data_IF_685801130299
#
_entry.id   IF_685801130299
#
_cell.length_a   1.000
_cell.length_b   1.000
_cell.length_c   1.000
_cell.angle_alpha   90.00
_cell.angle_beta   90.00
_cell.angle_gamma   90.00
#
_symmetry.space_group_name_H-M   'P 1'
#
loop_
_entity.id
_entity.type
_entity.pdbx_description
1 polymer ?
#
# COMPACT_ATOMS: atom_id res chain seq x y z
N UNK A 1 -10.80 -9.12 -7.63
CA UNK A 1 -11.79 -8.01 -8.06
C UNK A 1 -12.06 -7.96 -9.95
N UNK A 2 -11.53 -7.49 -10.28
CA UNK A 2 -11.81 -7.06 -11.95
C UNK A 2 -12.70 -7.93 -12.36
N UNK A 3 -12.03 -9.76 -12.37
CA UNK A 3 -12.52 -10.50 -13.22
C UNK A 3 -14.24 -11.05 -13.14
N UNK A 4 -14.20 -10.60 -11.31
CA UNK A 4 -15.82 -10.67 -10.73
C UNK A 4 -16.46 -9.38 -11.04
N UNK A 5 -15.91 -8.42 -11.19
CA UNK A 5 -16.43 -7.16 -11.43
C UNK A 5 -17.13 -7.17 -12.82
N UNK A 6 -16.44 -7.30 -13.83
CA UNK A 6 -16.48 -7.29 -14.77
C UNK A 6 -17.83 -8.37 -15.56
N UNK A 7 -18.26 -9.82 -14.54
CA UNK A 7 -19.45 -10.45 -14.51
C UNK A 7 -20.73 -9.84 -14.10
N UNK A 8 -20.23 -8.51 -12.97
CA UNK A 8 -21.46 -8.55 -12.84
C UNK A 8 -21.97 -7.15 -13.63
N UNK A 9 -20.91 -6.26 -14.35
CA UNK A 9 -21.21 -5.40 -15.42
C UNK A 9 -21.70 -6.28 -16.75
N UNK A 10 -21.36 -7.39 -17.15
CA UNK A 10 -21.95 -7.85 -17.65
C UNK A 10 -23.61 -8.45 -17.77
N UNK A 11 -23.82 -8.64 -16.43
CA UNK A 11 -25.10 -9.03 -16.01
C UNK A 11 -25.79 -7.61 -15.65
N UNK A 12 -25.65 -6.45 -16.18
CA UNK A 12 -26.45 -5.06 -15.79
C UNK A 12 -26.01 -4.73 -14.10
N UNK A 13 -25.30 -5.44 -13.47
CA UNK A 13 -25.20 -5.48 -11.65
C UNK A 13 -24.19 -4.07 -11.40
N UNK A 14 -24.47 -2.93 -12.40
CA UNK A 14 -23.28 -1.58 -11.66
C UNK A 14 -23.09 -1.91 -10.02
N UNK A 15 -24.63 -1.76 -9.23
CA UNK A 15 -24.69 -1.64 -7.80
C UNK A 15 -23.13 -2.87 -7.25
N UNK A 16 -22.84 -3.87 -8.09
CA UNK A 16 -22.28 -5.29 -7.15
C UNK A 16 -21.07 -5.04 -7.84
N UNK A 17 -20.96 -4.50 -8.95
CA UNK A 17 -19.34 -4.26 -9.84
C UNK A 17 -18.92 -3.20 -9.00
N UNK A 18 -19.48 -2.42 -8.55
CA UNK A 18 -19.04 -0.48 -8.14
C UNK A 18 -18.69 -1.35 -6.32
N UNK A 19 -19.45 -1.75 -5.65
CA UNK A 19 -19.18 -2.42 -4.43
C UNK A 19 -18.03 -3.06 -4.52
N UNK A 20 -18.09 -4.16 -5.23
CA UNK A 20 -16.55 -5.26 -5.26
C UNK A 20 -15.70 -4.93 -5.07
N UNK A 21 -15.17 -3.47 -6.32
CA UNK A 21 -14.31 -3.34 -6.40
C UNK A 21 -13.83 -2.16 -5.02
N UNK A 22 -14.85 -1.63 -4.34
CA UNK A 22 -14.74 -0.61 -3.53
C UNK A 22 -14.58 -1.66 -2.45
N UNK A 23 -15.07 -2.51 -2.18
CA UNK A 23 -14.50 -3.24 -0.59
C UNK A 23 -13.00 -3.54 -1.45
N UNK A 24 -12.22 -4.47 -2.39
CA UNK A 24 -11.30 -4.93 -2.89
C UNK A 24 -10.00 -3.87 -2.26
N UNK A 25 -10.72 -2.78 -2.68
CA UNK A 25 -9.96 -1.49 -2.54
C UNK A 25 -9.61 -1.18 -0.56
N UNK A 26 -10.43 -1.40 0.21
CA UNK A 26 -10.62 -1.26 1.66
C UNK A 26 -9.74 -2.79 1.84
N UNK A 27 -9.76 -3.61 1.44
CA UNK A 27 -9.07 -4.81 1.99
C UNK A 27 -7.76 -4.51 1.95
N UNK A 28 -7.66 -4.06 0.56
CA UNK A 28 -5.92 -3.88 0.13
C UNK A 28 -5.49 -2.81 1.18
N UNK A 29 -6.30 -1.88 1.64
CA UNK A 29 -5.45 -0.43 2.81
C UNK A 29 -5.38 -1.49 4.01
N UNK A 30 -6.63 -2.22 4.45
CA UNK A 30 -6.43 -2.98 5.63
C UNK A 30 -5.38 -3.85 5.78
N UNK A 31 -5.07 -4.51 4.58
CA UNK A 31 -4.13 -5.35 4.73
C UNK A 31 -2.38 -4.68 5.12
N UNK A 32 -2.80 -3.82 4.19
CA UNK A 32 -1.40 -2.88 4.53
C UNK A 32 -1.08 -2.13 6.05
N UNK A 33 -1.92 -1.61 6.60
CA UNK A 33 -1.86 -1.78 7.92
C UNK A 33 -1.80 -2.75 8.82
N UNK A 34 -2.68 -4.31 8.65
CA UNK A 34 -2.87 -5.14 9.15
C UNK A 34 -1.16 -5.96 9.24
N UNK A 35 -0.34 -5.68 8.10
CA UNK A 35 0.72 -6.15 8.20
C UNK A 35 1.98 -5.53 8.50
N UNK A 36 1.72 -3.74 8.28
CA UNK A 36 2.91 -2.97 9.01
C UNK A 36 2.47 -2.79 10.54
N UNK A 37 1.54 -3.01 11.46
CA UNK A 37 1.06 -3.51 12.56
C UNK A 37 2.08 -4.41 12.40
N UNK A 38 1.85 -5.76 12.31
CA UNK A 38 2.67 -7.28 11.93
C UNK A 38 4.16 -6.90 12.18
N UNK A 39 4.34 -6.19 10.97
CA UNK A 39 5.91 -5.95 10.96
C UNK A 39 6.69 -5.32 12.41
N UNK A 40 5.97 -4.15 13.04
CA UNK A 40 6.26 -3.43 14.16
C UNK A 40 6.30 -4.41 15.24
N UNK A 41 5.63 -5.66 15.35
CA UNK A 41 5.46 -6.09 16.91
C UNK A 41 6.43 -7.71 16.63
N UNK A 42 6.23 -8.00 15.95
CA UNK A 42 6.86 -9.58 15.67
C UNK A 42 8.19 -9.62 14.00
N UNK A 43 7.38 -9.42 13.29
CA UNK A 43 8.58 -9.55 11.99
C UNK A 43 9.58 -8.74 12.18
N UNK A 44 9.68 -7.42 12.52
CA UNK A 44 11.16 -6.40 12.91
C UNK A 44 10.70 -6.51 14.13
N UNK A 45 9.75 -6.07 15.05
CA UNK A 45 9.85 -6.48 16.27
C UNK A 45 10.14 -4.94 17.26
N UNK A 46 10.24 -3.82 16.63
CA UNK A 46 10.96 -2.72 17.27
C UNK A 46 9.58 -2.02 18.19
N UNK A 47 8.45 -2.55 18.51
CA UNK A 47 7.17 -2.12 18.79
C UNK A 47 6.58 -3.77 19.60
N UNK A 48 7.10 -4.47 20.39
CA UNK A 48 6.13 -5.64 20.92
C UNK A 48 5.80 -5.83 21.73
N UNK A 49 5.35 -4.14 22.10
CA UNK A 49 4.00 -3.90 23.02
C UNK A 49 3.73 -3.42 22.82
N UNK A 50 3.16 -2.86 21.22
CA UNK A 50 2.30 -2.07 20.68
C UNK A 50 1.02 -2.81 21.12
N UNK A 51 0.01 -1.49 21.60
CA UNK A 51 -1.56 -1.95 21.86
C UNK A 51 -2.55 -0.83 21.20
N UNK A 52 -2.53 -0.68 20.23
CA UNK A 52 -3.17 0.83 19.36
C UNK A 52 -4.12 0.10 19.16
N UNK A 53 -5.30 0.87 19.27
CA UNK A 53 -7.03 0.88 18.82
C UNK A 53 -6.61 1.18 17.18
N UNK A 54 -7.47 0.69 16.71
CA UNK A 54 -7.90 0.74 15.03
C UNK A 54 -7.53 2.68 14.66
N UNK A 55 -8.65 3.42 15.35
CA UNK A 55 -8.35 4.96 15.60
C UNK A 55 -6.89 5.56 15.51
N UNK A 56 -6.68 4.65 16.59
CA UNK A 56 -5.11 5.19 16.94
C UNK A 56 -3.97 4.87 15.88
N UNK A 57 -4.20 3.51 14.75
CA UNK A 57 -3.63 3.37 13.70
C UNK A 57 -4.00 3.77 12.52
N UNK A 58 -4.70 4.45 12.44
CA UNK A 58 -5.79 5.61 11.37
C UNK A 58 -5.02 6.62 11.75
N UNK A 59 -5.04 7.20 13.03
CA UNK A 59 -4.32 8.13 13.34
C UNK A 59 -2.70 8.83 13.50
N UNK A 60 -2.15 6.89 13.08
CA UNK A 60 -0.24 7.03 12.92
C UNK A 60 0.10 7.00 13.87
N UNK A 61 -0.26 6.44 15.13
CA UNK A 61 0.00 7.04 16.69
C UNK A 61 1.23 5.59 16.93
N UNK A 62 1.76 5.42 16.29
CA UNK A 62 2.84 4.53 15.94
C UNK A 62 4.29 4.73 15.57
N UNK A 63 5.11 4.09 16.07
CA UNK A 63 6.71 4.47 15.61
C UNK A 63 6.96 4.12 14.30
N UNK A 64 7.38 4.98 13.73
CA UNK A 64 7.99 4.57 12.04
C UNK A 64 6.89 5.21 11.19
N UNK A 65 7.04 4.63 9.71
CA UNK A 65 6.72 5.00 8.68
C UNK A 65 6.20 3.95 7.64
N UNK A 66 5.55 4.41 6.73
CA UNK A 66 5.41 3.06 5.24
C UNK A 66 5.52 4.13 4.17
N UNK A 67 6.45 4.87 3.38
CA UNK A 67 6.42 5.45 2.46
C UNK A 67 6.15 5.26 1.12
N UNK A 68 5.08 4.87 0.18
CA UNK A 68 4.91 4.11 -0.97
C UNK A 68 5.57 5.50 -2.03
N UNK A 69 5.86 5.02 -2.90
CA UNK A 69 6.24 5.27 -4.30
C UNK A 69 5.10 5.85 -5.39
N UNK A 70 5.42 7.06 -5.61
CA UNK A 70 3.99 8.28 -6.24
C UNK A 70 3.79 9.21 -5.25
N UNK A 71 4.05 8.76 -3.87
CA UNK A 71 3.59 9.86 -2.69
C UNK A 71 3.78 10.93 -2.38
N UNK A 72 4.15 12.17 -2.53
CA UNK A 72 4.79 13.48 -1.91
C UNK A 72 5.97 13.19 -1.45
N UNK A 73 6.18 12.06 -0.42
CA UNK A 73 7.83 11.98 0.29
C UNK A 73 8.39 11.01 -0.52
N UNK A 74 7.79 10.29 -1.78
CA UNK A 74 8.81 9.32 -2.33
C UNK A 74 7.97 9.96 -4.04
N UNK A 75 7.81 10.91 -4.64
CA UNK A 75 6.86 10.75 -5.59
C UNK A 75 7.64 10.31 -7.11
N UNK A 76 9.18 9.50 -7.14
CA UNK A 76 9.32 8.87 -8.10
C UNK A 76 8.72 7.03 -8.35
N UNK A 77 8.21 6.84 -9.23
CA UNK A 77 7.20 5.83 -9.32
C UNK A 77 8.34 4.65 -10.02
N UNK A 78 9.38 4.79 -10.33
CA UNK A 78 10.73 4.57 -11.04
C UNK A 78 11.17 2.99 -9.86
N UNK A 79 11.34 3.52 -8.95
CA UNK A 79 11.45 2.58 -7.76
C UNK A 79 10.81 1.72 -7.87
N UNK A 80 9.52 1.53 -8.38
CA UNK A 80 8.76 0.17 -7.96
C UNK A 80 8.98 -0.78 -8.75
N UNK A 81 9.75 -0.58 -10.12
CA UNK A 81 10.32 -1.50 -10.77
C UNK A 81 11.47 -2.57 -9.74
N UNK A 82 12.63 -2.10 -9.28
CA UNK A 82 13.82 -2.62 -8.67
C UNK A 82 12.75 -3.01 -7.27
N UNK A 83 11.79 -2.90 -6.72
CA UNK A 83 11.14 -2.73 -5.35
C UNK A 83 10.29 -4.30 -5.55
N UNK A 84 9.48 -4.37 -7.01
CA UNK A 84 8.83 -5.79 -7.18
C UNK A 84 9.68 -6.86 -7.86
N UNK A 85 10.70 -6.36 -8.27
CA UNK A 85 12.09 -7.32 -8.73
C UNK A 85 12.65 -8.28 -7.38
N UNK A 86 12.60 -7.30 -6.51
CA UNK A 86 13.54 -7.70 -5.32
C UNK A 86 12.33 -8.85 -4.04
N UNK A 87 11.15 -8.41 -4.44
CA UNK A 87 10.24 -8.83 -3.71
C UNK A 87 9.36 -10.39 -4.12
N UNK A 88 10.08 -10.54 -5.31
CA UNK A 88 9.16 -11.15 -6.69
C UNK A 88 7.67 -11.29 -6.26
N UNK A 89 7.45 -9.81 -6.72
CA UNK A 89 6.01 -9.71 -6.94
C UNK A 89 4.83 -10.68 -7.78
N UNK A 90 5.73 -10.73 -8.60
CA UNK A 90 5.30 -12.18 -9.99
C UNK A 90 4.48 -13.22 -9.37
N UNK A 91 5.44 -13.53 -8.25
CA UNK A 91 4.74 -14.97 -7.67
C UNK A 91 3.46 -15.50 -7.00
N UNK A 92 3.01 -13.90 -6.72
CA UNK A 92 1.91 -13.71 -6.03
C UNK A 92 0.84 -13.46 -7.12
N UNK A 93 1.27 -12.93 -8.47
CA UNK A 93 0.12 -12.38 -9.47
C UNK A 93 0.24 -11.14 -9.59
N UNK A 94 1.38 -10.33 -8.64
CA UNK A 94 0.95 -8.60 -8.88
C UNK A 94 2.05 -8.27 -9.49
N UNK A 95 1.65 -7.30 -10.18
CA UNK A 95 2.61 -6.39 -11.37
C UNK A 95 2.53 -5.34 -11.84
N UNK A 96 3.52 -4.66 -12.69
CA UNK A 96 3.42 -3.12 -12.78
C UNK A 96 2.87 -2.68 -14.33
N UNK A 97 1.87 -2.16 -14.68
CA UNK A 97 1.76 -1.43 -16.18
C UNK A 97 2.86 -0.99 -16.35
N UNK A 98 2.87 -0.31 -17.74
CA UNK A 98 4.08 0.90 -18.18
C UNK A 98 4.08 1.90 -17.75
N UNK A 99 2.67 2.46 -17.40
CA UNK A 99 2.93 3.34 -16.41
C UNK A 99 2.90 3.00 -14.67
N UNK A 100 3.80 1.84 -14.67
CA UNK A 100 3.95 1.82 -12.86
C UNK A 100 2.76 1.67 -12.31
N UNK A 101 1.34 1.79 -12.86
CA UNK A 101 0.32 1.23 -11.78
C UNK A 101 0.72 0.18 -11.51
N UNK A 102 -0.36 -0.30 -10.44
CA UNK A 102 -0.18 -1.57 -9.54
C UNK A 102 -1.06 -2.64 -10.53
N UNK A 103 -0.85 -3.70 -10.68
CA UNK A 103 -1.98 -4.98 -10.82
C UNK A 103 -2.02 -5.99 -9.84
N UNK A 104 -3.08 -6.31 -9.63
CA UNK A 104 -5.02 -5.53 -9.29
C UNK A 104 -4.61 -4.41 -9.28
N UNK A 105 -5.93 -3.31 -9.50
CA UNK A 105 -5.90 -2.02 -9.00
C UNK A 105 -6.15 -1.98 -7.43
N UNK A 106 -6.47 -2.92 -6.98
CA UNK A 106 -6.65 -3.16 -5.45
C UNK A 106 -5.46 -3.60 -4.99
N UNK A 107 -4.42 -3.03 -4.70
CA UNK A 107 -2.90 -3.26 -4.17
C UNK A 107 -2.14 -2.01 -3.67
N UNK A 108 -1.40 -2.13 -2.46
CA UNK A 108 -0.55 -1.42 -1.64
C UNK A 108 0.45 -1.67 -2.06
N UNK A 109 2.19 -1.04 -2.31
CA UNK A 109 3.35 -1.47 -1.79
C UNK A 109 3.97 0.12 -1.20
N UNK A 110 4.83 -0.45 0.01
CA UNK A 110 6.19 0.45 0.10
C UNK A 110 6.88 0.44 0.61
N UNK A 111 7.56 0.74 1.65
CA UNK A 111 8.74 0.95 1.92
C UNK A 111 8.78 0.80 3.58
N UNK A 112 9.14 0.21 4.87
CA UNK A 112 8.87 0.54 6.15
C UNK A 112 10.46 1.37 6.76
N UNK A 113 10.18 2.20 7.73
CA UNK A 113 11.38 3.22 8.06
C UNK A 113 11.37 3.03 9.39
N UNK A 114 11.67 2.52 10.28
CA UNK A 114 11.15 1.94 11.98
C UNK A 114 12.05 2.87 12.40
N UNK A 115 12.56 4.23 12.00
CA UNK A 115 13.41 4.99 13.04
C UNK A 115 12.35 5.84 13.67
N UNK A 116 12.44 6.28 15.02
CA UNK A 116 11.53 6.83 15.85
C UNK A 116 11.18 8.44 15.23
N UNK A 117 11.74 9.20 14.55
CA UNK A 117 12.58 10.44 14.36
C UNK A 117 11.56 10.28 12.86
N UNK A 118 11.45 9.68 11.78
CA UNK A 118 10.72 9.26 10.55
C UNK A 118 9.43 9.88 10.81
N UNK A 119 9.26 10.77 9.12
CA UNK A 119 8.15 11.27 9.36
C UNK A 119 8.12 11.85 8.04
N UNK A 120 6.58 11.83 6.91
CA UNK A 120 6.20 11.98 6.23
C UNK A 120 6.64 13.25 5.86
N UNK A 121 7.41 13.45 4.78
CA UNK A 121 7.63 15.02 4.53
C UNK A 121 7.11 15.11 2.68
N UNK A 122 7.15 15.99 2.43
CA UNK A 122 6.96 16.83 0.75
C UNK A 122 8.37 17.00 0.33
N UNK A 123 8.27 16.24 -0.68
CA UNK A 123 10.04 16.70 -1.43
C UNK A 123 9.27 17.95 -2.46
N UNK A 124 8.49 17.93 -2.54
CA UNK A 124 8.54 19.85 -2.99
C UNK A 124 9.01 20.03 -4.63
N UNK A 125 9.15 20.82 -5.06
CA UNK A 125 9.97 20.90 -6.21
C UNK A 125 11.65 21.04 -6.55
N UNK A 126 12.15 20.42 -6.53
CA UNK A 126 13.89 20.24 -6.85
C UNK A 126 13.99 20.79 -7.82
N UNK A 127 15.70 21.56 -7.50
CA UNK A 127 16.67 22.38 -8.72
C UNK A 127 17.29 20.84 -9.87
N UNK A 128 18.23 21.54 -10.59
CA UNK A 128 18.28 21.30 -11.60
C UNK A 128 20.13 20.39 -10.95
N UNK A 129 20.42 20.63 -10.09
CA UNK A 129 21.49 20.25 -9.65
C UNK A 129 21.61 19.01 -9.17
#
# INVERSE_FOLDING_TARGET
>A
ADKRAAAFEAAQDDYNAIMLKALADRLAEAFAECLHQRVRTDLWGYAPHEGLSNEELIAEKYQGIRPAPGYPACPDHSVKRDMFALLHCDEIGMGLTESLAMTPAASVSGFYIAHPESSYFNVGKIGHD
#
